data_IF_063822184690
#
_entry.id   IF_063822184690
#
_cell.length_a   1.000
_cell.length_b   1.000
_cell.length_c   1.000
_cell.angle_alpha   90.00
_cell.angle_beta   90.00
_cell.angle_gamma   90.00
#
_symmetry.space_group_name_H-M   'P 1'
#
loop_
_entity.id
_entity.type
_entity.pdbx_description
1 polymer ?
#
# COMPACT_ATOMS: atom_id res chain seq x y z
N UNK A 1 -51.56 -3.47 63.00
CA UNK A 1 -52.76 -4.71 62.80
C UNK A 1 -52.39 -5.39 61.37
N UNK A 2 -51.70 -6.17 61.50
CA UNK A 2 -51.95 -7.51 60.89
C UNK A 2 -53.04 -7.70 60.00
N UNK A 3 -52.37 -9.05 58.89
CA UNK A 3 -53.30 -9.99 58.66
C UNK A 3 -53.83 -9.45 56.80
N UNK A 4 -53.37 -10.17 55.50
CA UNK A 4 -52.84 -11.42 55.24
C UNK A 4 -52.64 -11.43 53.35
N UNK A 5 -51.89 -12.14 53.22
CA UNK A 5 -51.73 -12.79 51.97
C UNK A 5 -52.81 -13.40 51.50
N UNK A 6 -52.93 -13.26 50.09
CA UNK A 6 -52.82 -14.53 49.43
C UNK A 6 -52.74 -14.31 47.43
N UNK A 7 -51.64 -14.50 47.05
CA UNK A 7 -51.53 -14.89 45.78
C UNK A 7 -52.05 -14.68 44.31
N UNK A 8 -51.80 -14.43 43.36
CA UNK A 8 -51.54 -15.10 42.04
C UNK A 8 -52.21 -14.81 40.80
N UNK A 9 -50.99 -14.04 39.50
CA UNK A 9 -51.05 -14.04 38.65
C UNK A 9 -52.46 -14.11 37.52
N UNK A 10 -52.19 -13.09 36.84
CA UNK A 10 -52.71 -12.62 35.38
C UNK A 10 -52.76 -11.32 34.76
N UNK A 11 -51.51 -11.12 34.02
CA UNK A 11 -51.19 -10.00 33.52
C UNK A 11 -51.56 -10.14 31.93
N UNK A 12 -52.76 -9.60 31.35
CA UNK A 12 -53.32 -9.63 29.75
C UNK A 12 -52.32 -8.12 29.67
N UNK A 13 -51.32 -8.48 28.60
CA UNK A 13 -50.84 -7.06 27.81
C UNK A 13 -50.69 -7.87 26.78
N UNK A 14 -51.92 -8.13 25.85
CA UNK A 14 -51.72 -7.61 23.93
C UNK A 14 -50.56 -7.17 24.20
N UNK A 15 -49.23 -7.26 23.44
CA UNK A 15 -48.49 -6.96 22.45
C UNK A 15 -47.58 -7.54 20.96
N UNK A 16 -48.83 -7.55 19.96
CA UNK A 16 -48.36 -7.81 18.76
C UNK A 16 -46.71 -7.47 18.71
N UNK A 17 -46.02 -8.73 19.24
CA UNK A 17 -44.72 -8.19 18.41
C UNK A 17 -44.82 -9.67 17.67
N UNK A 18 -44.64 -9.92 16.51
CA UNK A 18 -44.13 -10.38 15.39
C UNK A 18 -42.67 -10.19 16.04
N UNK A 19 -41.92 -10.72 16.61
CA UNK A 19 -40.67 -11.84 16.64
C UNK A 19 -40.36 -12.43 15.18
N UNK A 20 -39.76 -12.46 14.73
CA UNK A 20 -39.19 -12.99 13.31
C UNK A 20 -38.47 -13.34 14.06
N UNK A 21 -38.09 -15.12 15.04
CA UNK A 21 -37.27 -15.33 15.24
C UNK A 21 -36.91 -16.49 14.52
N UNK A 22 -35.67 -16.74 14.27
CA UNK A 22 -34.87 -17.68 13.00
C UNK A 22 -34.99 -18.63 13.92
N UNK A 23 -35.48 -19.98 13.10
CA UNK A 23 -35.29 -21.23 13.66
C UNK A 23 -33.99 -21.48 14.48
N UNK A 24 -34.63 -22.25 15.53
CA UNK A 24 -33.48 -22.65 16.72
C UNK A 24 -31.81 -23.53 15.62
N UNK A 25 -32.51 -24.09 14.82
CA UNK A 25 -31.49 -24.97 13.83
C UNK A 25 -30.34 -23.83 13.10
N UNK A 26 -30.83 -22.51 12.75
CA UNK A 26 -30.19 -21.54 12.10
C UNK A 26 -29.26 -20.99 12.58
N UNK A 27 -30.27 -20.47 13.99
CA UNK A 27 -29.63 -19.81 15.07
C UNK A 27 -28.18 -20.28 15.73
N UNK A 28 -27.98 -21.24 16.03
CA UNK A 28 -27.36 -22.68 16.14
C UNK A 28 -26.05 -22.91 15.16
N UNK A 29 -26.58 -22.54 14.07
CA UNK A 29 -25.57 -22.89 12.51
C UNK A 29 -24.53 -21.37 12.03
N UNK A 30 -25.34 -20.38 12.63
CA UNK A 30 -25.00 -19.22 12.63
C UNK A 30 -24.35 -18.74 13.99
N UNK A 31 -24.59 -19.27 15.10
CA UNK A 31 -23.60 -19.28 16.43
C UNK A 31 -21.95 -20.47 16.37
N UNK A 32 -22.22 -21.53 15.41
CA UNK A 32 -21.53 -22.07 15.60
C UNK A 32 -20.42 -21.85 14.55
N UNK A 33 -20.89 -20.96 13.37
CA UNK A 33 -19.69 -20.50 12.25
C UNK A 33 -18.87 -19.41 13.08
N UNK A 34 -20.36 -18.29 13.80
CA UNK A 34 -19.40 -17.01 14.35
C UNK A 34 -18.41 -17.85 15.17
N UNK A 35 -18.49 -18.40 16.51
CA UNK A 35 -17.55 -19.23 16.82
C UNK A 35 -15.88 -19.97 16.48
N UNK A 36 -16.10 -20.14 15.07
CA UNK A 36 -15.30 -20.90 14.00
C UNK A 36 -15.31 -22.02 14.66
N UNK A 37 -16.44 -22.87 15.09
CA UNK A 37 -16.51 -24.66 15.21
C UNK A 37 -17.02 -25.23 14.03
N UNK A 38 -16.04 -25.46 13.30
CA UNK A 38 -16.32 -26.25 11.78
C UNK A 38 -16.79 -26.94 11.72
N UNK A 39 -16.63 -28.22 12.50
CA UNK A 39 -16.82 -29.49 12.58
C UNK A 39 -18.57 -29.69 12.85
N UNK A 40 -18.88 -28.55 13.90
CA UNK A 40 -19.80 -28.21 14.70
C UNK A 40 -21.13 -28.17 13.27
N UNK A 41 -20.86 -27.12 13.12
CA UNK A 41 -21.29 -26.35 11.34
C UNK A 41 -21.34 -27.26 10.36
N UNK A 42 -20.35 -28.01 10.09
CA UNK A 42 -20.82 -28.95 8.81
C UNK A 42 -22.02 -30.30 9.35
N UNK A 43 -22.06 -30.46 10.60
CA UNK A 43 -22.56 -31.74 10.91
C UNK A 43 -24.04 -30.73 10.85
N UNK A 44 -24.29 -29.80 11.05
CA UNK A 44 -25.69 -29.13 10.92
C UNK A 44 -26.13 -28.50 9.65
N UNK A 45 -25.33 -28.27 8.90
CA UNK A 45 -25.63 -28.27 7.16
C UNK A 45 -25.94 -29.11 6.64
N UNK A 46 -25.21 -30.44 6.78
CA UNK A 46 -25.69 -31.92 6.79
C UNK A 46 -27.49 -31.62 6.33
N UNK A 47 -28.12 -31.57 7.79
CA UNK A 47 -29.36 -31.72 8.27
C UNK A 47 -29.92 -30.98 8.48
N UNK A 48 -29.57 -29.72 8.05
CA UNK A 48 -30.61 -28.32 7.84
C UNK A 48 -31.40 -28.30 6.46
N UNK A 49 -32.54 -27.82 6.64
CA UNK A 49 -33.45 -28.28 5.44
C UNK A 49 -33.59 -26.45 4.66
N UNK A 50 -33.01 -25.54 5.49
CA UNK A 50 -33.69 -24.29 4.89
C UNK A 50 -32.02 -23.42 5.26
N UNK A 51 -30.75 -23.41 4.25
CA UNK A 51 -29.98 -22.35 4.50
C UNK A 51 -29.49 -21.22 4.28
N UNK A 52 -30.61 -20.74 4.06
CA UNK A 52 -31.46 -19.22 3.26
C UNK A 52 -32.03 -18.23 4.73
N UNK A 53 -32.18 -18.65 5.71
CA UNK A 53 -32.88 -18.17 6.58
C UNK A 53 -31.42 -17.20 7.31
N UNK A 54 -32.14 -16.02 7.69
CA UNK A 54 -31.55 -14.54 7.84
C UNK A 54 -31.83 -14.52 9.11
N UNK A 55 -30.74 -13.71 9.74
CA UNK A 55 -30.68 -13.13 11.18
C UNK A 55 -31.32 -11.95 11.24
N UNK A 56 -31.47 -11.40 12.05
CA UNK A 56 -32.08 -9.84 12.63
C UNK A 56 -31.62 -8.85 12.19
N UNK A 57 -30.05 -8.74 11.44
CA UNK A 57 -29.16 -7.98 10.55
C UNK A 57 -29.38 -8.25 9.09
N UNK A 58 -30.32 -9.51 8.82
CA UNK A 58 -30.54 -10.08 7.25
C UNK A 58 -29.35 -10.83 6.83
N UNK A 59 -28.39 -11.64 7.77
CA UNK A 59 -27.78 -12.35 8.03
C UNK A 59 -27.61 -14.02 7.38
N UNK A 60 -27.83 -14.68 6.40
CA UNK A 60 -27.89 -15.83 6.36
C UNK A 60 -26.51 -16.54 6.42
N UNK A 61 -26.64 -17.83 6.99
CA UNK A 61 -25.26 -18.47 7.08
C UNK A 61 -24.11 -18.38 6.25
N UNK A 62 -24.17 -18.06 5.00
CA UNK A 62 -22.97 -18.13 4.24
C UNK A 62 -22.76 -16.53 4.22
N UNK A 63 -23.36 -15.88 4.71
CA UNK A 63 -23.07 -14.63 4.74
C UNK A 63 -21.54 -14.15 6.18
N UNK A 64 -22.06 -15.04 7.11
CA UNK A 64 -21.44 -15.55 8.11
C UNK A 64 -20.00 -15.82 8.26
N UNK A 65 -20.15 -16.89 6.90
CA UNK A 65 -19.03 -17.95 6.21
C UNK A 65 -17.74 -17.19 5.79
N UNK A 66 -18.57 -16.46 4.86
CA UNK A 66 -17.86 -15.15 4.22
C UNK A 66 -17.03 -14.29 4.89
N UNK A 67 -18.29 -13.40 6.12
CA UNK A 67 -17.70 -12.69 6.90
C UNK A 67 -16.43 -13.09 7.98
N UNK A 68 -16.62 -14.35 8.50
CA UNK A 68 -15.30 -14.89 9.29
C UNK A 68 -14.30 -15.25 8.51
N UNK A 69 -14.11 -15.43 7.14
CA UNK A 69 -13.55 -16.21 6.45
C UNK A 69 -12.80 -17.49 6.69
N UNK A 70 -13.88 -18.35 6.38
CA UNK A 70 -14.28 -19.81 6.74
C UNK A 70 -14.75 -20.44 4.85
N UNK A 71 -13.59 -20.78 4.17
CA UNK A 71 -13.95 -21.25 2.95
C UNK A 71 -14.45 -23.18 3.25
N UNK A 72 -14.60 -23.63 4.31
CA UNK A 72 -14.81 -24.82 4.43
C UNK A 72 -16.08 -24.55 4.11
N UNK A 73 -16.93 -24.06 5.33
CA UNK A 73 -17.84 -23.80 5.27
C UNK A 73 -19.11 -23.91 4.09
N UNK A 74 -18.38 -22.36 3.86
CA UNK A 74 -18.71 -21.33 2.82
C UNK A 74 -18.82 -22.69 1.66
N UNK A 75 -18.04 -23.56 1.20
CA UNK A 75 -18.21 -24.69 0.21
C UNK A 75 -19.31 -25.28 0.15
N UNK A 76 -19.23 -25.94 1.95
CA UNK A 76 -20.68 -27.15 1.96
C UNK A 76 -21.86 -26.15 1.97
N UNK A 77 -22.13 -25.34 2.40
CA UNK A 77 -23.20 -24.01 2.11
C UNK A 77 -23.64 -24.44 0.80
N UNK A 78 -22.42 -23.55 -0.24
CA UNK A 78 -22.63 -23.48 -1.56
C UNK A 78 -23.05 -25.09 -2.52
N UNK A 79 -22.67 -26.15 -1.80
CA UNK A 79 -22.83 -27.50 -2.36
C UNK A 79 -23.87 -27.79 -2.03
N UNK A 80 -24.74 -27.24 -0.71
CA UNK A 80 -26.28 -27.56 -0.74
C UNK A 80 -27.13 -26.86 -0.83
N UNK A 81 -26.84 -25.80 -1.81
CA UNK A 81 -27.45 -25.17 -2.90
C UNK A 81 -28.46 -24.02 -1.75
N UNK A 82 -27.50 -22.91 -1.12
CA UNK A 82 -27.74 -22.00 -0.47
C UNK A 82 -27.87 -20.95 -1.50
N UNK A 83 -28.79 -19.71 -1.46
CA UNK A 83 -28.59 -18.26 -1.89
C UNK A 83 -27.31 -17.50 -2.09
N UNK A 84 -26.35 -17.66 -2.86
CA UNK A 84 -24.95 -17.21 -2.77
C UNK A 84 -25.49 -15.84 -3.20
N UNK A 85 -26.53 -14.87 -3.53
CA UNK A 85 -26.62 -13.74 -3.53
C UNK A 85 -27.96 -12.99 -3.00
N UNK A 86 -28.12 -13.58 -1.58
CA UNK A 86 -29.09 -12.85 -0.85
C UNK A 86 -28.26 -11.85 -0.22
N UNK A 87 -28.93 -10.71 0.52
CA UNK A 87 -28.65 -9.54 0.74
C UNK A 87 -29.17 -8.91 1.99
N UNK A 88 -28.18 -8.66 3.29
CA UNK A 88 -28.18 -8.53 4.43
C UNK A 88 -29.39 -7.13 3.91
N UNK A 89 -30.00 -6.82 5.37
CA UNK A 89 -30.45 -5.48 5.76
C UNK A 89 -30.23 -4.38 5.16
N UNK A 90 -28.66 -4.17 4.84
CA UNK A 90 -28.16 -3.29 4.52
C UNK A 90 -27.53 -3.32 3.17
N UNK A 91 -28.09 -4.66 2.04
CA UNK A 91 -28.11 -4.81 0.51
C UNK A 91 -26.73 -5.69 0.73
N UNK A 92 -26.03 -6.20 1.80
CA UNK A 92 -24.59 -6.23 1.41
C UNK A 92 -24.92 -8.01 1.19
N UNK A 93 -23.97 -8.71 0.05
CA UNK A 93 -24.26 -10.21 -0.08
C UNK A 93 -22.83 -10.86 0.59
N UNK A 94 -23.17 -12.35 0.57
CA UNK A 94 -21.95 -13.29 0.78
C UNK A 94 -20.48 -12.36 0.43
N UNK A 95 -20.68 -12.39 -1.04
CA UNK A 95 -19.48 -11.72 -1.77
C UNK A 95 -18.73 -10.48 -0.90
N UNK A 96 -19.71 -9.60 -0.75
CA UNK A 96 -19.44 -8.35 -0.04
C UNK A 96 -18.72 -8.68 0.84
N UNK A 97 -19.25 -9.73 2.04
CA UNK A 97 -18.96 -9.85 3.13
C UNK A 97 -16.81 -10.87 3.24
N UNK A 98 -16.91 -11.75 1.90
CA UNK A 98 -15.57 -12.45 1.50
C UNK A 98 -14.64 -11.00 1.39
N UNK A 99 -15.22 -10.39 0.26
CA UNK A 99 -14.24 -8.94 0.13
C UNK A 99 -14.21 -8.33 1.22
N UNK A 100 -14.55 -8.05 2.10
CA UNK A 100 -14.40 -6.99 3.30
C UNK A 100 -13.13 -7.90 4.30
N UNK A 101 -13.62 -8.68 4.00
CA UNK A 101 -12.86 -9.99 4.86
C UNK A 101 -11.76 -10.59 4.70
N UNK A 102 -11.24 -10.00 3.17
CA UNK A 102 -9.91 -10.23 2.25
C UNK A 102 -9.47 -11.62 2.04
N UNK A 103 -10.64 -12.57 1.99
CA UNK A 103 -10.20 -14.29 1.70
C UNK A 103 -10.69 -14.38 -0.05
N UNK A 104 -9.65 -14.73 -0.79
CA UNK A 104 -9.76 -15.02 -2.13
C UNK A 104 -10.05 -16.00 -2.08
N UNK A 105 -10.06 -16.87 -1.37
CA UNK A 105 -10.79 -18.39 -1.63
C UNK A 105 -11.98 -18.39 -1.66
N UNK A 106 -12.81 -17.91 -0.95
CA UNK A 106 -14.43 -17.25 -0.86
C UNK A 106 -14.38 -16.50 -1.64
N UNK A 107 -14.19 -15.60 -2.25
CA UNK A 107 -14.54 -14.97 -2.94
C UNK A 107 -14.06 -15.04 -4.76
N UNK A 108 -13.40 -16.25 -4.94
CA UNK A 108 -13.17 -17.06 -6.31
C UNK A 108 -14.16 -18.37 -6.15
N UNK A 109 -14.63 -18.57 -5.08
CA UNK A 109 -15.74 -19.65 -4.96
C UNK A 109 -17.12 -19.35 -5.30
N UNK A 110 -17.40 -18.16 -4.18
CA UNK A 110 -18.79 -17.31 -4.63
C UNK A 110 -18.97 -17.03 -5.97
N UNK A 111 -17.74 -16.10 -6.94
CA UNK A 111 -17.89 -15.86 -8.12
C UNK A 111 -17.69 -17.13 -9.26
N UNK A 112 -17.11 -18.53 -9.31
CA UNK A 112 -17.45 -19.44 -9.77
C UNK A 112 -18.53 -20.09 -9.58
N UNK A 113 -18.86 -19.80 -8.81
CA UNK A 113 -20.91 -20.32 -8.27
C UNK A 113 -22.23 -19.68 -9.01
N UNK A 114 -21.12 -18.16 -9.81
CA UNK A 114 -22.52 -17.15 -10.22
C UNK A 114 -23.15 -15.98 -9.11
N UNK A 115 -22.07 -16.01 -8.01
CA UNK A 115 -22.13 -14.39 -7.29
C UNK A 115 -22.20 -13.39 -8.27
N UNK A 116 -22.98 -12.80 -7.96
CA UNK A 116 -23.32 -11.28 -8.26
C UNK A 116 -22.60 -10.39 -7.55
N UNK A 117 -22.17 -9.40 -7.77
CA UNK A 117 -21.35 -7.92 -7.38
C UNK A 117 -22.43 -7.46 -6.91
N UNK A 118 -23.63 -6.98 -6.01
CA UNK A 118 -24.20 -6.34 -5.68
C UNK A 118 -23.46 -5.26 -5.28
N UNK A 119 -24.03 -4.40 -5.69
CA UNK A 119 -22.89 -2.82 -5.29
C UNK A 119 -23.12 -1.89 -4.30
N UNK A 120 -22.78 -2.83 -3.06
CA UNK A 120 -22.29 -1.99 -1.76
C UNK A 120 -21.13 -1.93 -1.39
N UNK A 121 -20.38 -2.86 -1.99
CA UNK A 121 -19.02 -2.96 -1.62
C UNK A 121 -17.72 -2.04 -1.84
N UNK A 122 -18.09 -0.62 -2.09
CA UNK A 122 -16.81 0.21 -2.22
C UNK A 122 -17.63 0.85 -1.43
N UNK A 123 -16.70 1.48 0.20
CA UNK A 123 -17.05 2.65 0.54
C UNK A 123 -16.70 3.64 -0.26
N UNK A 124 -17.50 4.56 0.09
CA UNK A 124 -17.31 6.32 -0.58
C UNK A 124 -15.52 6.49 -0.24
N UNK A 125 -15.38 6.81 -1.70
CA UNK A 125 -13.67 6.95 -1.75
C UNK A 125 -13.52 7.63 -3.06
N UNK A 126 -12.50 8.70 -2.23
CA UNK A 126 -12.18 9.90 -3.13
C UNK A 126 -10.49 9.38 -3.28
N UNK A 127 -10.36 9.79 -4.80
CA UNK A 127 -8.54 9.15 -5.18
C UNK A 127 -8.30 10.55 -6.07
N UNK A 128 -6.94 11.10 -5.75
CA UNK A 128 -6.55 11.92 -6.60
C UNK A 128 -5.95 13.47 -5.63
N UNK A 129 -5.73 14.63 -6.59
CA UNK A 129 -6.11 15.07 -7.72
C UNK A 129 -5.42 14.08 -8.87
N UNK A 130 -5.64 13.63 -9.75
CA UNK A 130 -4.55 13.28 -10.81
C UNK A 130 -4.67 14.52 -11.68
N UNK A 131 -3.21 15.00 -11.76
CA UNK A 131 -3.40 16.54 -12.98
C UNK A 131 -2.84 15.85 -14.29
N UNK A 132 -2.89 16.07 -15.32
CA UNK A 132 -2.41 16.00 -16.48
C UNK A 132 -1.96 17.46 -17.00
N UNK A 133 -0.85 17.48 -18.42
CA UNK A 133 -0.15 18.02 -18.31
C UNK A 133 -1.39 18.15 -20.53
N UNK A 134 -1.84 19.78 -20.55
CA UNK A 134 -2.80 19.70 -21.61
C UNK A 134 -2.17 21.35 -22.30
N UNK A 135 -2.79 21.53 -23.64
CA UNK A 135 -2.21 22.39 -24.56
C UNK A 135 -3.11 23.75 -23.64
N UNK A 136 -4.07 23.85 -22.93
CA UNK A 136 -4.58 25.12 -22.28
C UNK A 136 -4.36 25.03 -21.03
N UNK A 137 -3.50 24.39 -20.42
CA UNK A 137 -2.88 24.43 -19.35
C UNK A 137 -3.03 23.18 -18.66
N UNK A 138 -3.49 22.59 -17.19
CA UNK A 138 -3.54 21.77 -16.54
C UNK A 138 -5.17 21.19 -16.79
N UNK A 139 -5.30 19.70 -16.37
CA UNK A 139 -6.72 19.20 -16.39
C UNK A 139 -6.17 18.15 -14.87
N UNK A 140 -6.85 18.88 -13.35
CA UNK A 140 -7.17 18.05 -12.45
C UNK A 140 -8.12 17.81 -12.71
N UNK A 141 -7.99 15.93 -11.87
CA UNK A 141 -9.46 15.23 -11.99
C UNK A 141 -8.91 14.66 -10.78
N UNK A 142 -10.28 14.31 -9.98
CA UNK A 142 -10.31 13.05 -8.85
C UNK A 142 -11.37 11.63 -9.50
N UNK A 143 -11.30 10.54 -8.89
CA UNK A 143 -12.28 9.27 -8.70
C UNK A 143 -12.52 8.97 -7.86
N UNK A 144 -13.62 9.24 -8.21
CA UNK A 144 -14.78 8.75 -6.71
C UNK A 144 -15.86 7.69 -6.82
N UNK A 145 -16.02 6.95 -6.05
CA UNK A 145 -17.42 6.41 -5.70
C UNK A 145 -17.67 6.68 -4.25
N UNK A 146 -19.47 7.20 -4.74
CA UNK A 146 -20.82 7.08 -4.12
C UNK A 146 -21.43 5.73 -3.28
N UNK A 147 -20.95 5.40 -2.65
CA UNK A 147 -21.33 3.77 -1.94
C UNK A 147 -23.30 4.07 -1.76
N UNK A 148 -23.84 4.92 -1.73
CA UNK A 148 -25.01 5.42 -1.29
C UNK A 148 -25.96 5.02 -2.42
N UNK A 149 -25.25 5.81 -3.72
CA UNK A 149 -25.87 5.94 -5.17
C UNK A 149 -25.40 5.03 -5.74
N UNK A 150 -24.10 3.64 -5.44
CA UNK A 150 -23.51 3.34 -6.43
C UNK A 150 -22.95 3.46 -7.70
N UNK A 151 -22.29 4.89 -7.70
CA UNK A 151 -21.74 5.08 -8.54
C UNK A 151 -20.11 5.45 -8.58
N UNK A 152 -19.64 5.02 -9.29
CA UNK A 152 -18.74 5.61 -9.72
C UNK A 152 -18.55 6.49 -10.80
N UNK A 153 -17.80 7.50 -10.78
CA UNK A 153 -17.80 8.57 -11.57
C UNK A 153 -16.18 9.41 -11.59
N UNK A 154 -16.11 10.40 -12.95
CA UNK A 154 -15.10 11.29 -12.51
C UNK A 154 -15.27 12.18 -12.48
N UNK A 155 -14.23 13.78 -11.46
CA UNK A 155 -14.62 14.81 -11.78
C UNK A 155 -13.17 15.80 -11.85
N UNK A 156 -13.87 16.65 -12.37
CA UNK A 156 -12.65 17.32 -12.75
C UNK A 156 -12.73 18.78 -13.49
N UNK A 157 -11.30 19.38 -13.19
CA UNK A 157 -11.55 21.15 -13.78
C UNK A 157 -10.00 21.19 -14.87
N UNK A 158 -10.17 22.29 -15.35
CA UNK A 158 -9.56 22.99 -16.27
C UNK A 158 -8.92 24.16 -15.50
N UNK A 159 -7.11 24.07 -14.88
CA UNK A 159 -6.61 25.44 -14.75
C UNK A 159 -5.83 25.67 -15.53
N UNK A 160 -6.33 27.26 -16.22
CA UNK A 160 -5.48 27.90 -17.08
C UNK A 160 -4.20 28.02 -17.12
N UNK A 161 -3.84 28.10 -18.86
CA UNK A 161 -1.97 27.78 -18.37
C UNK A 161 -1.61 29.55 -18.12
N UNK A 162 -0.18 28.96 -17.37
CA UNK A 162 0.32 30.08 -16.44
C UNK A 162 -0.07 29.71 -15.37
N UNK A 163 -1.45 29.55 -14.49
CA UNK A 163 -1.46 28.84 -13.30
C UNK A 163 -0.94 27.87 -13.00
N UNK A 164 -0.18 27.87 -12.35
CA UNK A 164 0.68 26.35 -11.60
C UNK A 164 0.25 26.20 -10.01
N UNK A 165 -0.45 26.87 -9.69
CA UNK A 165 -1.17 26.47 -7.94
C UNK A 165 -2.60 26.73 -7.69
N UNK A 166 -3.14 25.35 -7.55
CA UNK A 166 -4.52 25.34 -7.30
C UNK A 166 -4.99 24.79 -6.11
N UNK A 167 -6.35 25.13 -5.89
CA UNK A 167 -6.62 24.36 -4.40
C UNK A 167 -7.57 22.90 -4.92
N UNK A 168 -7.56 22.13 -4.04
CA UNK A 168 -8.43 21.10 -4.48
C UNK A 168 -9.99 21.09 -4.15
N UNK A 169 -10.61 20.36 -4.76
CA UNK A 169 -12.01 20.37 -4.11
C UNK A 169 -12.76 19.16 -3.77
N UNK A 170 -13.92 19.23 -3.84
CA UNK A 170 -14.97 18.09 -3.61
C UNK A 170 -14.39 16.96 -1.93
N UNK A 171 -14.07 17.91 -0.94
CA UNK A 171 -13.40 17.22 0.00
C UNK A 171 -11.87 17.33 0.21
N UNK A 172 -11.21 17.63 -0.40
CA UNK A 172 -9.88 17.89 -0.46
C UNK A 172 -9.74 19.46 -0.34
N UNK A 173 -8.94 19.77 0.49
CA UNK A 173 -8.51 21.04 1.07
C UNK A 173 -6.83 22.08 0.93
N UNK A 174 -6.49 20.68 0.19
CA UNK A 174 -5.03 20.76 -0.17
C UNK A 174 -4.62 21.50 -1.47
N UNK A 175 -3.06 22.98 -1.29
CA UNK A 175 -3.17 23.62 -2.19
C UNK A 175 -1.86 23.02 -2.56
N UNK A 176 -2.11 22.45 -4.35
CA UNK A 176 -1.24 22.01 -5.12
C UNK A 176 -0.33 23.03 -5.83
N UNK A 177 0.66 23.12 -5.19
CA UNK A 177 2.03 23.96 -6.58
C UNK A 177 2.36 22.93 -6.96
N UNK A 178 1.92 22.78 -8.57
CA UNK A 178 2.68 22.49 -9.57
C UNK A 178 4.23 23.10 -9.77
N UNK A 179 5.58 22.42 -10.16
CA UNK A 179 6.80 22.81 -11.11
C UNK A 179 6.87 22.09 -12.01
N UNK A 180 7.62 21.95 -13.04
CA UNK A 180 8.50 21.95 -14.04
C UNK A 180 9.41 20.65 -13.16
N UNK A 181 9.39 19.29 -14.15
CA UNK A 181 10.22 17.93 -13.55
C UNK A 181 11.76 18.50 -14.03
N UNK A 182 12.59 18.08 -12.81
CA UNK A 182 13.53 18.01 -13.02
C UNK A 182 14.59 16.53 -12.36
N UNK A 183 15.29 16.11 -13.45
CA UNK A 183 15.91 15.12 -13.10
C UNK A 183 17.23 15.60 -12.24
N UNK A 184 17.05 14.93 -10.95
CA UNK A 184 17.78 14.76 -9.91
C UNK A 184 19.41 14.55 -10.06
N UNK A 185 20.52 14.91 -9.58
CA UNK A 185 21.87 14.32 -9.95
C UNK A 185 21.77 12.47 -9.41
N UNK A 186 22.29 12.05 -9.25
CA UNK A 186 22.66 10.45 -8.39
C UNK A 186 23.76 10.93 -7.83
N UNK A 187 24.68 12.10 -7.09
CA UNK A 187 25.89 11.98 -6.41
C UNK A 187 25.62 13.33 -5.23
N UNK A 188 25.67 12.97 -4.45
CA UNK A 188 25.70 14.07 -3.38
C UNK A 188 26.96 14.11 -2.69
N UNK A 189 27.28 15.45 -1.79
CA UNK A 189 28.40 15.11 -0.56
C UNK A 189 27.24 16.60 0.55
N UNK A 190 27.11 15.95 1.44
CA UNK A 190 26.17 16.62 2.58
C UNK A 190 27.47 16.56 4.06
N UNK A 191 26.99 17.78 4.53
CA UNK A 191 27.39 17.54 6.38
C UNK A 191 26.46 17.34 6.80
N UNK A 192 25.10 18.08 6.38
CA UNK A 192 23.89 18.01 7.10
C UNK A 192 22.95 16.39 7.36
N UNK A 193 22.04 16.17 8.27
CA UNK A 193 21.27 15.08 8.85
C UNK A 193 20.90 14.58 7.66
N UNK A 194 20.32 13.26 7.54
CA UNK A 194 20.34 12.53 6.65
C UNK A 194 19.11 11.64 6.84
N UNK A 195 17.96 11.87 7.06
CA UNK A 195 16.65 11.22 7.60
C UNK A 195 16.26 10.05 6.40
N UNK A 196 15.92 8.58 6.56
CA UNK A 196 16.00 7.63 5.48
C UNK A 196 14.74 6.98 5.85
N UNK A 197 13.79 6.80 4.87
CA UNK A 197 12.42 5.92 5.37
C UNK A 197 12.84 4.58 3.82
N UNK A 198 12.04 3.30 4.73
CA UNK A 198 12.19 2.19 3.79
C UNK A 198 11.02 2.35 3.28
N UNK A 199 9.90 1.44 2.70
CA UNK A 199 8.88 0.29 1.52
C UNK A 199 7.75 1.59 2.69
N UNK A 200 7.00 2.40 1.82
CA UNK A 200 5.77 3.56 2.19
C UNK A 200 4.75 2.27 2.29
N UNK A 201 3.91 1.40 1.16
CA UNK A 201 2.98 0.99 0.35
C UNK A 201 2.16 1.44 0.79
N UNK A 202 1.73 2.79 0.52
CA UNK A 202 0.67 3.59 0.76
C UNK A 202 0.10 4.08 2.16
N UNK A 203 0.78 3.71 3.06
CA UNK A 203 0.57 3.98 4.44
C UNK A 203 1.31 5.21 4.83
N UNK A 204 0.42 5.79 4.15
CA UNK A 204 0.36 7.35 4.44
C UNK A 204 0.87 7.93 5.62
N UNK A 205 -0.76 7.58 6.77
CA UNK A 205 -0.75 7.87 8.10
C UNK A 205 0.44 7.37 8.84
N UNK A 206 0.83 6.13 8.38
CA UNK A 206 2.36 6.26 9.26
C UNK A 206 3.71 6.87 8.91
N UNK A 207 3.81 7.15 7.64
CA UNK A 207 4.98 7.46 6.93
C UNK A 207 4.51 9.38 7.74
N UNK A 208 3.70 9.79 7.79
CA UNK A 208 3.32 10.95 8.23
C UNK A 208 3.78 11.39 9.74
N UNK A 209 3.30 9.87 10.29
CA UNK A 209 3.76 10.39 11.67
C UNK A 209 5.24 10.09 12.54
N UNK A 210 6.15 9.12 11.58
CA UNK A 210 7.26 8.80 11.68
C UNK A 210 7.91 10.38 11.29
N UNK A 211 7.43 10.72 9.97
CA UNK A 211 7.86 12.47 10.05
C UNK A 211 7.88 13.18 10.65
N UNK A 212 6.49 13.51 11.26
CA UNK A 212 6.62 14.53 12.41
C UNK A 212 7.24 13.97 14.33
N UNK A 213 7.07 13.01 14.35
CA UNK A 213 7.62 12.68 15.79
C UNK A 213 9.14 12.68 15.64
N UNK A 214 10.10 12.67 14.23
CA UNK A 214 10.91 13.08 14.33
C UNK A 214 11.67 14.67 13.58
N UNK A 215 10.47 15.16 13.55
CA UNK A 215 10.63 16.88 13.25
C UNK A 215 10.77 17.12 11.85
N UNK A 216 10.99 15.90 10.75
CA UNK A 216 11.12 16.17 9.19
C UNK A 216 10.11 17.09 8.80
N UNK A 217 8.88 16.55 9.08
CA UNK A 217 7.87 17.92 9.04
C UNK A 217 6.79 18.16 10.39
N UNK A 218 6.56 19.67 10.10
CA UNK A 218 5.89 19.89 11.25
C UNK A 218 4.35 19.46 11.37
N UNK A 219 3.39 19.89 12.20
CA UNK A 219 1.80 19.26 11.76
C UNK A 219 0.44 20.26 11.16
N UNK A 220 1.48 20.75 9.70
CA UNK A 220 0.97 21.24 8.93
C UNK A 220 1.79 20.80 7.77
N UNK A 221 2.48 19.46 8.35
CA UNK A 221 2.80 18.67 6.72
C UNK A 221 3.93 19.64 6.09
N UNK A 222 4.42 20.97 6.93
CA UNK A 222 5.78 21.15 5.59
C UNK A 222 6.85 20.96 6.12
N UNK A 223 7.46 20.80 5.54
CA UNK A 223 9.27 20.55 5.67
C UNK A 223 9.77 21.15 6.85
N UNK A 224 10.38 21.00 7.65
CA UNK A 224 10.88 21.51 8.98
C UNK A 224 12.09 20.86 9.35
N UNK A 225 12.87 20.40 8.51
CA UNK A 225 14.34 19.66 8.50
C UNK A 225 15.25 20.55 7.86
N UNK A 226 15.25 21.52 8.09
CA UNK A 226 16.29 22.72 7.48
C UNK A 226 17.22 22.39 6.14
N UNK A 227 17.99 22.21 6.03
CA UNK A 227 19.21 21.77 4.73
C UNK A 227 19.62 20.14 4.81
N UNK A 228 18.66 19.32 6.04
CA UNK A 228 18.74 18.04 5.87
C UNK A 228 18.17 16.99 4.94
N UNK A 229 18.49 15.81 4.61
CA UNK A 229 18.38 15.59 3.44
C UNK A 229 17.25 14.23 3.69
N UNK A 230 16.40 13.69 3.18
CA UNK A 230 14.90 12.71 2.72
C UNK A 230 15.35 11.85 2.19
N UNK A 231 15.21 10.84 2.37
CA UNK A 231 15.66 9.82 1.54
C UNK A 231 14.58 8.58 1.57
N UNK A 232 14.26 8.26 0.86
CA UNK A 232 12.80 7.50 0.83
C UNK A 232 13.19 5.91 -0.27
N UNK A 233 13.64 4.98 0.04
CA UNK A 233 14.05 3.67 -0.35
C UNK A 233 13.28 2.87 -1.10
N UNK A 234 12.25 3.91 -1.86
CA UNK A 234 11.23 3.02 -2.96
C UNK A 234 9.84 2.31 -2.13
N UNK A 235 8.89 1.89 -3.02
CA UNK A 235 8.11 1.18 -2.93
C UNK A 235 6.70 2.12 -2.11
N UNK A 236 6.59 3.27 -2.63
CA UNK A 236 5.58 4.49 -2.45
C UNK A 236 4.12 3.79 -2.73
N UNK A 237 4.26 2.70 -3.69
CA UNK A 237 2.54 2.46 -4.41
C UNK A 237 2.83 0.86 -3.64
N UNK A 238 1.54 0.57 -4.00
CA UNK A 238 0.44 -0.91 -3.64
C UNK A 238 0.39 -0.97 -2.55
N UNK A 239 -0.21 -1.80 -2.43
CA UNK A 239 -0.72 -2.35 -0.77
C UNK A 239 -2.11 -1.42 -0.45
N UNK A 240 -1.57 0.17 0.31
CA UNK A 240 -2.03 0.83 1.02
C UNK A 240 -3.27 1.48 0.30
N UNK A 241 -3.98 2.25 0.51
CA UNK A 241 -5.10 3.02 0.00
C UNK A 241 -4.75 4.89 0.12
N UNK A 242 -3.88 5.09 0.67
CA UNK A 242 -3.40 6.35 0.57
C UNK A 242 -1.92 6.81 -0.82
N UNK A 243 -1.77 6.17 -1.54
CA UNK A 243 -0.42 6.31 -1.91
C UNK A 243 -0.83 7.37 -3.01
N UNK A 244 -1.57 8.02 -3.65
CA UNK A 244 -1.53 9.34 -4.36
C UNK A 244 -1.40 10.51 -3.08
N UNK A 245 -1.92 10.45 -1.87
CA UNK A 245 -1.56 11.31 -1.35
C UNK A 245 -0.20 11.60 -0.37
N UNK A 246 0.46 9.96 -0.57
CA UNK A 246 1.77 10.22 -0.31
C UNK A 246 2.90 10.75 -0.96
N UNK A 247 2.21 10.60 -2.76
CA UNK A 247 3.20 11.00 -3.71
C UNK A 247 2.92 12.22 -3.78
N UNK A 248 1.95 12.97 -3.59
CA UNK A 248 1.74 14.55 -3.51
C UNK A 248 2.42 14.93 -2.20
N UNK A 249 2.25 14.60 -0.96
CA UNK A 249 3.02 14.77 0.01
C UNK A 249 4.64 15.29 -0.18
N UNK A 250 5.31 14.17 -0.70
CA UNK A 250 6.15 13.50 -1.20
C UNK A 250 6.63 14.89 -2.25
N UNK A 251 5.99 14.55 -3.53
CA UNK A 251 6.21 16.30 -4.14
C UNK A 251 6.67 17.11 -3.69
N UNK A 252 5.62 17.51 -2.77
CA UNK A 252 5.11 18.72 -1.98
C UNK A 252 6.72 19.37 -1.15
N UNK A 253 7.21 18.43 -0.34
CA UNK A 253 8.27 18.39 0.53
C UNK A 253 9.77 18.52 -0.61
N UNK A 254 9.79 17.59 -1.83
CA UNK A 254 10.75 17.98 -2.23
C UNK A 254 10.70 19.86 -2.72
N UNK A 255 9.67 20.25 -3.01
CA UNK A 255 9.93 21.60 -3.60
C UNK A 255 10.12 22.14 -2.00
N UNK A 256 10.06 22.26 -0.70
CA UNK A 256 9.96 22.88 0.39
C UNK A 256 11.51 22.63 0.76
N UNK A 257 12.05 21.51 0.56
CA UNK A 257 12.88 21.13 1.27
C UNK A 257 14.60 21.45 -0.07
N UNK A 258 14.19 21.53 -0.74
CA UNK A 258 14.56 22.50 -2.04
C UNK A 258 15.02 24.06 -1.58
N UNK A 259 13.85 24.63 -1.54
CA UNK A 259 13.69 26.36 -1.21
C UNK A 259 14.48 26.30 0.35
N UNK A 260 14.49 25.15 1.02
CA UNK A 260 15.12 25.31 2.59
C UNK A 260 16.58 25.27 2.19
N UNK A 261 17.00 24.98 1.21
CA UNK A 261 18.38 24.40 0.81
C UNK A 261 18.94 22.51 1.24
N UNK A 262 17.40 22.04 1.45
CA UNK A 262 17.94 20.30 1.77
C UNK A 262 17.46 19.65 0.28
N UNK A 263 17.33 18.67 0.49
CA UNK A 263 16.36 17.87 -0.50
C UNK A 263 15.82 17.20 -0.43
N UNK A 264 15.09 15.94 -0.96
CA UNK A 264 14.40 15.23 -0.91
C UNK A 264 14.89 13.64 -1.79
N UNK A 265 15.04 12.78 -1.32
CA UNK A 265 15.96 11.99 -2.93
C UNK A 265 14.83 10.82 -2.43
N UNK A 266 14.40 10.37 -3.81
CA UNK A 266 13.68 8.83 -4.22
C UNK A 266 14.62 7.88 -5.07
N UNK A 267 14.89 6.60 -4.36
CA UNK A 267 15.40 5.60 -5.01
C UNK A 267 14.17 4.45 -5.48
N UNK A 268 13.75 4.63 -6.77
CA UNK A 268 12.89 3.52 -6.84
C UNK A 268 13.02 2.09 -6.88
N UNK A 269 11.71 1.66 -6.22
CA UNK A 269 11.55 0.57 -5.53
C UNK A 269 10.80 -0.43 -6.77
N UNK A 270 10.88 -1.86 -6.85
CA UNK A 270 10.30 -2.79 -7.41
C UNK A 270 8.64 -2.39 -7.92
N UNK A 271 7.70 -2.14 -6.86
CA UNK A 271 6.31 -1.28 -6.99
C UNK A 271 5.98 -0.41 -7.91
N UNK A 272 6.95 0.88 -7.57
CA UNK A 272 6.56 1.78 -8.54
C UNK A 272 6.91 1.26 -9.83
N UNK A 273 8.16 0.73 -10.57
CA UNK A 273 8.26 -0.38 -11.68
C UNK A 273 7.29 -0.84 -12.19
N UNK A 274 6.69 -1.75 -11.63
CA UNK A 274 5.29 -2.48 -11.56
C UNK A 274 4.30 -1.74 -11.89
N UNK A 275 3.55 -0.57 -11.10
CA UNK A 275 2.57 0.06 -11.34
C UNK A 275 2.83 0.87 -12.72
N UNK A 276 4.43 1.54 -13.14
CA UNK A 276 4.08 2.41 -14.26
C UNK A 276 4.03 1.17 -15.27
N UNK A 277 4.79 -0.19 -14.97
CA UNK A 277 4.30 -1.18 -16.25
C UNK A 277 3.24 -2.15 -16.36
N UNK A 278 1.75 -1.53 -15.78
CA UNK A 278 0.83 -2.17 -16.03
C UNK A 278 0.44 -3.40 -14.96
N UNK A 279 1.63 -3.72 -13.98
CA UNK A 279 2.00 -4.78 -13.29
C UNK A 279 0.64 -4.34 -12.17
N UNK A 280 -0.37 -4.79 -11.60
CA UNK A 280 -1.63 -3.52 -10.85
C UNK A 280 -1.86 -5.00 -9.92
N UNK A 281 -0.72 -6.52 -9.76
CA UNK A 281 -1.31 -7.45 -8.72
C UNK A 281 -1.09 -7.09 -7.43
N UNK A 282 -0.42 -5.98 -6.98
CA UNK A 282 -0.38 -5.71 -5.76
C UNK A 282 -0.97 -3.94 -5.20
N UNK A 283 -2.12 -4.11 -6.10
CA UNK A 283 -3.27 -2.22 -6.01
C UNK A 283 -3.66 -3.01 -5.11
N UNK A 284 -3.99 -1.70 -3.86
CA UNK A 284 -4.85 -1.92 -3.22
C UNK A 284 -6.32 -2.45 -3.82
N UNK A 285 -7.30 -3.25 -3.12
CA UNK A 285 -8.67 -3.68 -3.89
C UNK A 285 -9.55 -2.53 -4.12
N UNK A 286 -9.53 -1.46 -3.70
CA UNK A 286 -10.29 -0.22 -3.43
C UNK A 286 -9.95 0.46 -4.72
N UNK A 287 -8.43 0.89 -4.92
CA UNK A 287 -8.11 1.64 -6.47
C UNK A 287 -8.04 0.06 -7.20
N UNK A 288 -7.92 -0.74 -7.51
CA UNK A 288 -8.51 -1.94 -9.24
C UNK A 288 -9.92 -2.18 -8.48
N UNK A 289 -11.24 -1.96 -8.16
CA UNK A 289 -12.43 -1.47 -8.05
C UNK A 289 -12.99 0.04 -8.49
N UNK A 290 -12.35 1.15 -8.29
CA UNK A 290 -12.63 2.26 -8.72
C UNK A 290 -12.12 2.37 -10.11
N UNK A 291 -10.77 1.78 -10.45
CA UNK A 291 -10.49 1.95 -11.90
C UNK A 291 -11.48 0.82 -12.74
N UNK A 292 -11.59 -0.20 -12.27
CA UNK A 292 -12.49 -1.08 -13.12
C UNK A 292 -13.76 -0.54 -13.71
N UNK A 293 -14.67 0.27 -12.38
CA UNK A 293 -16.05 0.69 -12.54
C UNK A 293 -15.53 2.10 -13.60
N UNK A 294 -14.72 2.13 -13.67
CA UNK A 294 -14.24 3.67 -14.72
C UNK A 294 -13.75 2.98 -16.02
N UNK A 295 -13.60 1.62 -16.60
CA UNK A 295 -12.86 1.18 -17.31
C UNK A 295 -11.49 1.80 -17.67
N UNK A 296 -10.92 1.93 -16.67
CA UNK A 296 -9.50 2.33 -16.56
C UNK A 296 -8.93 1.52 -15.87
N UNK A 297 -7.24 1.45 -16.72
CA UNK A 297 -5.88 0.91 -16.19
C UNK A 297 -5.35 2.02 -14.83
N UNK A 298 -5.15 1.20 -13.95
CA UNK A 298 -4.42 2.19 -12.77
C UNK A 298 -3.11 2.81 -13.34
N UNK A 299 -2.38 2.10 -14.15
CA UNK A 299 -1.09 2.84 -14.27
C UNK A 299 -1.56 3.58 -15.36
N UNK A 300 -2.45 4.39 -15.59
CA UNK A 300 -3.03 5.73 -17.19
C UNK A 300 -3.49 6.84 -15.97
N UNK A 301 -3.39 6.62 -14.41
CA UNK A 301 -3.29 7.62 -13.95
C UNK A 301 -1.89 8.19 -13.45
N UNK A 302 -0.63 7.54 -13.93
CA UNK A 302 0.64 8.08 -13.96
C UNK A 302 1.01 7.80 -15.19
N UNK A 303 0.17 8.43 -16.17
CA UNK A 303 1.23 8.30 -17.78
C UNK A 303 1.90 9.34 -17.69
N UNK A 304 2.97 9.26 -19.00
CA UNK A 304 4.10 10.41 -19.16
C UNK A 304 3.60 11.67 -18.97
N UNK A 305 3.04 11.94 -19.59
CA UNK A 305 2.33 13.44 -19.68
C UNK A 305 1.13 13.71 -18.12
N UNK A 306 0.95 13.05 -17.14
CA UNK A 306 0.23 13.83 -16.21
C UNK A 306 1.53 13.92 -15.04
N UNK A 307 1.31 14.98 -14.19
CA UNK A 307 2.35 15.52 -12.95
C UNK A 307 3.12 14.49 -12.27
N UNK A 308 2.48 14.14 -11.79
CA UNK A 308 2.98 12.91 -11.06
C UNK A 308 4.03 11.56 -11.86
N UNK A 309 2.76 11.14 -12.75
CA UNK A 309 3.73 10.52 -13.76
C UNK A 309 4.82 10.86 -14.86
N UNK A 310 5.24 11.86 -14.72
CA UNK A 310 6.66 12.65 -15.60
C UNK A 310 7.58 13.00 -14.01
N UNK A 311 7.10 13.22 -12.98
CA UNK A 311 7.85 13.47 -11.97
C UNK A 311 8.07 12.29 -11.85
N UNK A 312 7.90 11.49 -11.55
CA UNK A 312 8.32 10.22 -11.32
C UNK A 312 9.01 9.99 -12.11
N UNK A 313 8.97 9.22 -13.30
CA UNK A 313 9.96 9.26 -14.24
C UNK A 313 10.91 9.95 -14.40
N UNK A 314 11.25 11.00 -13.68
CA UNK A 314 12.70 11.12 -13.56
C UNK A 314 13.01 11.02 -12.23
N UNK A 315 13.01 10.35 -11.14
CA UNK A 315 13.84 9.98 -9.98
C UNK A 315 14.93 8.89 -10.72
N UNK A 316 16.01 9.02 -9.57
CA UNK A 316 16.84 7.72 -9.30
C UNK A 316 16.28 6.45 -9.15
N UNK A 317 16.92 5.47 -9.87
CA UNK A 317 17.13 4.26 -8.96
C UNK A 317 17.72 4.00 -7.80
N UNK A 318 18.73 4.18 -8.28
CA UNK A 318 19.86 4.63 -7.34
C UNK A 318 20.85 5.86 -6.53
N UNK A 319 20.57 6.49 -5.51
CA UNK A 319 21.10 7.36 -4.98
C UNK A 319 22.49 7.42 -4.20
N UNK A 320 23.60 8.23 -4.47
CA UNK A 320 24.89 7.90 -3.55
C UNK A 320 24.67 9.06 -2.79
N UNK A 321 24.81 9.32 -1.44
CA UNK A 321 25.03 10.69 -0.58
C UNK A 321 26.40 10.28 0.45
N UNK A 322 27.79 10.69 -0.09
CA UNK A 322 28.73 10.69 0.68
C UNK A 322 28.81 9.64 0.05
N UNK A 323 29.65 8.85 0.76
CA UNK A 323 30.09 6.76 0.91
C UNK A 323 28.86 6.26 0.91
N UNK A 324 27.78 6.43 1.12
CA UNK A 324 26.49 5.67 1.57
C UNK A 324 25.56 5.45 -0.18
N UNK A 325 25.86 4.38 -0.61
CA UNK A 325 24.78 4.07 -1.92
C UNK A 325 23.11 3.60 -1.15
N UNK A 326 21.76 4.35 -1.34
CA UNK A 326 20.52 4.08 -1.65
C UNK A 326 20.19 3.23 -2.37
N UNK A 327 19.79 2.31 -2.72
CA UNK A 327 19.12 1.34 -3.72
C UNK A 327 18.17 0.38 -3.11
N UNK A 328 16.75 0.15 -3.68
CA UNK A 328 15.68 -0.53 -3.05
C UNK A 328 15.71 -2.02 -2.53
N UNK A 329 16.47 -2.98 -3.42
CA UNK A 329 16.48 -4.21 -2.92
C UNK A 329 18.09 -5.02 -2.65
N UNK A 330 19.36 -4.08 -3.54
CA UNK A 330 20.73 -4.30 -3.47
C UNK A 330 21.60 -4.71 -4.92
N UNK A 331 22.50 -4.45 -4.77
CA UNK A 331 23.34 -4.66 -6.18
C UNK A 331 24.03 -5.89 -5.64
N UNK A 332 23.94 -7.05 -6.58
CA UNK A 332 24.69 -8.03 -6.93
C UNK A 332 25.94 -8.28 -7.45
N UNK A 333 26.50 -9.32 -7.16
CA UNK A 333 28.25 -9.68 -7.83
C UNK A 333 27.67 -9.64 -9.57
N UNK A 334 26.31 -10.43 -9.82
CA UNK A 334 26.08 -10.12 -10.99
C UNK A 334 25.91 -8.56 -11.72
N UNK A 335 25.16 -8.07 -11.14
CA UNK A 335 25.40 -6.28 -11.19
C UNK A 335 26.31 -5.57 -11.40
N UNK A 336 27.45 -6.13 -11.09
CA UNK A 336 29.12 -5.67 -11.19
C UNK A 336 29.43 -6.22 -12.48
N UNK A 337 29.26 -7.60 -12.39
CA UNK A 337 29.96 -8.06 -13.68
C UNK A 337 29.31 -7.30 -15.08
N UNK A 338 28.30 -6.99 -14.93
CA UNK A 338 27.68 -6.30 -16.07
C UNK A 338 28.20 -5.10 -16.43
N UNK A 339 29.28 -4.41 -16.11
CA UNK A 339 29.68 -3.21 -15.96
C UNK A 339 29.25 -1.99 -16.18
N UNK A 340 27.62 -1.69 -15.68
CA UNK A 340 26.86 -0.89 -15.15
C UNK A 340 27.06 0.22 -14.51
N UNK A 341 27.24 1.07 -14.36
CA UNK A 341 27.66 1.96 -13.19
C UNK A 341 26.05 2.67 -12.76
N UNK A 342 25.91 2.95 -11.76
CA UNK A 342 24.60 3.45 -11.16
C UNK A 342 24.00 4.58 -11.83
N UNK A 343 24.70 5.47 -12.32
CA UNK A 343 24.54 6.27 -13.16
C UNK A 343 23.48 5.55 -14.48
N UNK A 344 24.58 5.15 -15.07
CA UNK A 344 24.02 4.50 -16.45
C UNK A 344 22.67 3.64 -16.41
N UNK A 345 22.74 2.54 -14.53
CA UNK A 345 21.51 2.25 -14.79
C UNK A 345 20.38 3.48 -14.57
N UNK A 346 20.51 4.32 -13.64
CA UNK A 346 19.46 5.44 -13.53
C UNK A 346 19.69 5.99 -14.62
N UNK A 347 19.83 6.05 -16.18
CA UNK A 347 20.08 6.52 -17.04
C UNK A 347 19.14 5.87 -17.82
N UNK A 348 19.07 4.63 -17.82
CA UNK A 348 18.11 3.72 -18.75
C UNK A 348 17.21 3.31 -17.83
N UNK A 349 16.93 3.61 -16.81
CA UNK A 349 15.92 2.82 -16.21
C UNK A 349 14.28 4.28 -16.57
N UNK A 350 14.90 5.17 -16.38
CA UNK A 350 13.89 6.38 -17.00
C UNK A 350 13.69 6.57 -18.25
N UNK A 351 14.46 6.26 -19.23
CA UNK A 351 14.44 5.78 -20.35
C UNK A 351 13.12 4.80 -20.93
N UNK A 352 13.30 3.67 -20.08
CA UNK A 352 12.84 2.47 -20.15
C UNK A 352 11.13 2.77 -19.47
N UNK A 353 11.10 3.72 -18.73
CA UNK A 353 9.86 3.96 -18.30
C UNK A 353 9.35 4.98 -18.71
N UNK A 354 10.24 6.02 -19.59
CA UNK A 354 9.07 6.74 -20.98
C UNK A 354 9.11 6.03 -22.16
N UNK A 355 9.76 5.03 -22.76
CA UNK A 355 9.78 5.42 -23.81
C UNK A 355 9.69 3.32 -24.26
N UNK A 356 9.66 2.45 -23.10
CA UNK A 356 9.44 0.93 -23.24
C UNK A 356 10.99 0.58 -23.47
N UNK A 357 11.57 -1.01 -23.55
CA UNK A 357 12.13 -1.48 -23.91
C UNK A 357 12.63 -1.19 -25.51
N UNK A 358 13.86 -0.53 -25.97
CA UNK A 358 14.06 -0.82 -27.33
C UNK A 358 15.51 -2.13 -27.84
N UNK A 359 15.66 -2.60 -29.13
CA UNK A 359 16.48 -3.84 -29.29
C UNK A 359 18.14 -3.25 -29.00
N UNK A 360 18.33 -2.05 -28.50
CA UNK A 360 19.99 -2.13 -28.61
C UNK A 360 20.13 -2.19 -26.93
N UNK A 361 18.99 -1.88 -26.51
CA UNK A 361 19.21 -1.80 -24.31
C UNK A 361 18.45 -3.24 -24.00
N UNK A 362 17.53 -3.61 -25.05
CA UNK A 362 16.86 -5.06 -24.18
C UNK A 362 17.94 -6.07 -22.83
N UNK A 363 19.08 -6.09 -23.74
CA UNK A 363 20.22 -7.12 -22.95
C UNK A 363 20.50 -6.54 -21.72
N UNK A 364 20.57 -5.11 -21.00
CA UNK A 364 20.90 -4.72 -20.12
C UNK A 364 20.08 -4.57 -19.16
N UNK A 365 18.52 -4.24 -19.93
CA UNK A 365 17.15 -4.49 -19.28
C UNK A 365 17.12 -5.04 -18.53
N UNK A 366 17.07 -6.65 -19.30
CA UNK A 366 17.16 -7.74 -18.45
C UNK A 366 17.37 -7.89 -17.39
N UNK A 367 18.75 -7.41 -17.34
CA UNK A 367 20.17 -7.76 -16.82
C UNK A 367 19.35 -6.92 -14.65
N UNK A 368 19.14 -5.93 -15.21
CA UNK A 368 18.87 -4.92 -14.47
C UNK A 368 16.91 -4.99 -13.78
N UNK A 369 16.24 -6.07 -14.51
CA UNK A 369 15.20 -6.32 -14.20
C UNK A 369 14.94 -7.61 -13.64
N UNK A 370 16.44 -8.60 -13.53
CA UNK A 370 15.91 -9.84 -13.01
C UNK A 370 15.85 -10.29 -11.22
N UNK A 371 15.95 -10.87 -11.13
CA UNK A 371 15.81 -11.03 -9.23
C UNK A 371 17.54 -10.63 -8.73
N UNK A 372 18.27 -10.34 -9.34
CA UNK A 372 19.45 -10.22 -8.68
C UNK A 372 19.61 -8.82 -9.51
N UNK A 373 19.14 -7.73 -9.60
CA UNK A 373 19.02 -7.00 -10.72
C UNK A 373 18.95 -5.72 -8.81
N UNK A 374 19.19 -4.62 -9.10
CA UNK A 374 18.89 -3.41 -7.74
C UNK A 374 17.68 -3.47 -7.64
N UNK A 375 16.48 -3.98 -8.19
CA UNK A 375 14.91 -3.76 -7.40
C UNK A 375 14.56 -5.01 -6.43
N UNK A 376 15.25 -6.03 -6.69
CA UNK A 376 14.90 -7.24 -6.40
C UNK A 376 16.16 -8.11 -5.77
N UNK A 377 17.03 -7.93 -5.66
CA UNK A 377 17.97 -8.20 -4.67
C UNK A 377 17.65 -8.29 -3.23
N UNK A 378 17.74 -9.84 -2.35
CA UNK A 378 17.91 -10.26 -1.12
C UNK A 378 18.88 -11.33 -0.65
N UNK A 379 20.22 -11.10 -1.29
CA UNK A 379 21.13 -12.01 -1.10
C UNK A 379 21.81 -11.60 -0.05
N UNK A 380 21.26 -10.20 0.54
CA UNK A 380 22.33 -9.66 1.82
C UNK A 380 21.94 -10.63 2.56
N UNK A 381 20.16 -10.89 2.84
CA UNK A 381 19.59 -11.55 3.60
C UNK A 381 19.39 -12.88 3.64
N UNK A 382 19.34 -13.33 2.57
CA UNK A 382 18.88 -14.85 2.15
C UNK A 382 19.48 -15.37 0.95
N UNK A 383 19.08 -16.52 1.05
CA UNK A 383 19.45 -17.76 -0.08
C UNK A 383 18.04 -17.57 -1.06
N UNK A 384 18.12 -17.81 -2.22
CA UNK A 384 17.05 -17.62 -3.15
C UNK A 384 17.69 -18.98 -4.34
N UNK A 385 16.58 -19.31 -5.00
CA UNK A 385 17.04 -20.33 -6.39
C UNK A 385 17.61 -19.73 -7.65
N UNK A 386 17.53 -18.28 -7.54
CA UNK A 386 18.77 -17.53 -8.72
C UNK A 386 19.99 -17.07 -7.74
N UNK A 387 20.46 -17.11 -6.50
CA UNK A 387 21.71 -16.90 -6.00
C UNK A 387 21.88 -17.11 -4.36
N UNK A 388 22.64 -17.19 -3.79
CA UNK A 388 23.14 -17.23 -2.63
C UNK A 388 23.22 -16.18 -2.12
N UNK A 389 22.84 -16.05 -0.45
CA UNK A 389 23.26 -15.25 0.75
C UNK A 389 24.78 -15.12 0.53
N UNK A 390 25.32 -14.40 0.35
CA UNK A 390 26.44 -13.57 0.20
C UNK A 390 27.19 -13.30 1.36
N UNK A 391 28.73 -13.83 1.67
CA UNK A 391 30.04 -13.73 2.63
C UNK A 391 30.36 -12.21 2.66
N UNK A 392 30.78 -11.83 3.79
CA UNK A 392 31.18 -10.59 3.99
C UNK A 392 32.55 -10.15 3.30
N UNK A 393 33.19 -11.41 2.78
CA UNK A 393 34.31 -11.17 1.58
C UNK A 393 33.69 -11.26 0.20
N UNK A 394 32.80 -11.54 -0.27
CA UNK A 394 32.02 -11.24 -1.13
C UNK A 394 31.46 -10.17 -1.23
N UNK A 395 30.78 -9.21 -0.47
CA UNK A 395 30.64 -7.60 -0.45
C UNK A 395 31.53 -7.33 -0.36
N UNK A 396 32.78 -7.02 0.06
CA UNK A 396 34.06 -6.03 -0.32
C UNK A 396 34.30 -5.67 -1.46
N UNK A 397 34.20 -6.76 -2.63
CA UNK A 397 34.78 -6.24 -4.56
C UNK A 397 33.48 -5.37 -4.54
N UNK A 398 31.98 -5.41 -4.22
CA UNK A 398 30.84 -4.92 -4.70
C UNK A 398 31.30 -3.67 -4.03
N UNK A 399 30.94 -3.63 -3.11
CA UNK A 399 31.57 -2.04 -2.10
C UNK A 399 32.84 -0.89 -2.99
N UNK A 400 34.08 -1.75 -3.24
CA UNK A 400 34.63 -0.98 -4.32
C UNK A 400 34.30 -0.97 -5.38
N UNK A 401 33.71 -1.80 -5.83
CA UNK A 401 33.24 -0.93 -7.42
C UNK A 401 32.38 0.59 -7.67
N UNK A 402 31.34 0.06 -6.64
CA UNK A 402 30.73 1.37 -6.17
C UNK A 402 31.33 2.45 -5.83
N UNK A 403 32.36 2.23 -5.29
CA UNK A 403 32.73 2.94 -4.33
C UNK A 403 32.26 3.83 -3.55
N UNK A 404 31.46 2.86 -2.22
CA UNK A 404 30.89 3.50 -1.22
C UNK A 404 31.39 2.29 -0.33
N UNK A 405 31.31 2.85 0.79
CA UNK A 405 31.38 2.08 2.18
C UNK A 405 30.25 1.22 3.07
N UNK A 406 29.57 1.65 2.96
CA UNK A 406 27.79 1.41 3.07
C UNK A 406 26.76 1.11 1.54
N UNK A 407 25.96 0.28 1.64
CA UNK A 407 24.57 0.31 1.31
C UNK A 407 23.88 0.62 1.84
N UNK A 408 22.67 1.13 1.77
CA UNK A 408 21.41 0.99 2.49
C UNK A 408 20.25 0.64 1.31
N UNK A 409 19.41 -0.31 2.51
CA UNK A 409 18.41 -0.80 0.88
C UNK A 409 16.82 -1.36 1.75
N UNK A 410 16.13 -1.65 1.49
CA UNK A 410 15.02 -1.89 1.98
C UNK A 410 14.21 -3.12 1.40
N UNK A 411 12.87 -3.06 0.97
CA UNK A 411 12.43 -4.29 -0.04
C UNK A 411 12.39 -5.54 1.36
N UNK A 412 13.23 -5.73 2.13
CA UNK A 412 12.87 -7.19 2.80
C UNK A 412 12.31 -6.45 4.06
N UNK A 413 11.11 -6.99 4.59
CA UNK A 413 10.74 -6.79 5.47
C UNK A 413 11.38 -7.02 7.00
N UNK A 414 11.64 -6.56 7.73
CA UNK A 414 11.94 -7.22 9.76
C UNK A 414 11.54 -6.38 10.51
N UNK A 415 11.33 -6.64 11.43
CA UNK A 415 10.53 -5.92 12.75
C UNK A 415 11.32 -4.42 12.85
N UNK A 416 12.87 -4.37 12.82
CA UNK A 416 13.74 -3.73 13.39
C UNK A 416 14.97 -3.75 12.35
N UNK A 417 14.92 -2.33 12.19
CA UNK A 417 16.28 -2.05 11.78
C UNK A 417 17.29 -2.32 11.66
N UNK A 418 18.34 -2.79 10.84
CA UNK A 418 19.36 -3.72 11.16
C UNK A 418 21.07 -3.55 10.59
N UNK A 419 21.72 -3.48 11.05
CA UNK A 419 22.73 -3.89 10.28
C UNK A 419 23.48 -4.56 10.23
N UNK A 420 23.68 -4.97 9.49
CA UNK A 420 24.49 -6.44 8.85
C UNK A 420 26.00 -6.31 8.19
N UNK A 421 26.76 -7.47 8.03
CA UNK A 421 28.15 -7.24 7.10
C UNK A 421 29.04 -6.31 8.13
N UNK A 422 29.13 -5.90 9.72
CA UNK A 422 29.68 -4.83 10.26
C UNK A 422 29.45 -3.75 10.25
N UNK A 423 28.06 -3.42 10.11
CA UNK A 423 27.48 -2.17 9.59
C UNK A 423 27.56 -1.12 7.84
N UNK A 424 28.04 -2.87 7.08
CA UNK A 424 28.70 -1.96 6.04
C UNK A 424 27.10 -2.79 5.06
N UNK A 425 26.29 -3.13 5.31
CA UNK A 425 24.42 -3.22 4.70
C UNK A 425 23.36 -2.47 6.30
N UNK A 426 22.82 -1.82 5.89
CA UNK A 426 21.47 -1.37 6.26
C UNK A 426 20.39 -1.85 6.13
N UNK A 427 19.35 -1.88 6.77
CA UNK A 427 17.86 -2.60 6.51
C UNK A 427 17.40 -1.68 6.57
N UNK A 428 16.75 -0.82 5.87
CA UNK A 428 15.76 0.54 6.58
C UNK A 428 13.87 -0.14 6.34
N UNK A 429 14.05 -1.32 6.03
CA UNK A 429 12.41 -1.86 5.32
C UNK A 429 11.50 -2.65 6.90
N UNK A 430 11.05 -1.36 7.55
CA UNK A 430 9.65 -1.95 8.62
C UNK A 430 8.51 -2.30 7.52
N UNK A 431 7.60 -3.10 8.15
CA UNK A 431 6.47 -3.32 7.11
C UNK A 431 5.39 -1.95 8.33
N UNK A 432 5.45 -1.05 7.14
CA UNK A 432 4.13 0.09 7.55
C UNK A 432 2.86 -0.42 7.70
N UNK A 433 2.64 -1.79 7.35
CA UNK A 433 0.86 -1.87 6.96
C UNK A 433 0.90 -2.67 8.75
N UNK A 434 1.78 -3.50 9.28
CA UNK A 434 1.69 -3.91 10.08
C UNK A 434 1.98 -2.90 11.92
N UNK A 435 0.96 -2.95 12.19
CA UNK A 435 0.73 -1.56 13.33
C UNK A 435 0.98 -1.95 14.60
N UNK A 436 1.38 -4.08 14.81
CA UNK A 436 2.35 -3.98 16.29
C UNK A 436 3.61 -4.17 16.08
N UNK A 437 4.27 -3.37 14.74
CA UNK A 437 5.65 -3.31 14.65
C UNK A 437 5.63 -1.94 14.97
N UNK A 438 6.52 -0.96 15.86
CA UNK A 438 6.54 0.14 16.22
C UNK A 438 7.10 0.41 14.80
N UNK A 439 7.32 2.25 14.27
CA UNK A 439 7.54 3.07 13.09
C UNK A 439 9.06 3.14 13.74
N UNK A 440 10.03 3.37 12.83
CA UNK A 440 11.19 3.30 12.50
C UNK A 440 12.26 4.06 11.68
N UNK A 441 13.12 4.98 11.73
CA UNK A 441 13.47 5.80 10.46
C UNK A 441 15.38 5.51 11.06
N UNK A 442 16.02 5.47 10.06
CA UNK A 442 17.15 5.75 9.76
C UNK A 442 17.96 7.47 9.40
N UNK A 443 18.69 7.89 10.83
CA UNK A 443 19.18 9.07 11.05
C UNK A 443 20.89 8.95 10.67
N UNK A 444 20.93 9.40 10.29
CA UNK A 444 22.67 9.18 9.72
C UNK A 444 23.31 10.91 9.72
N UNK A 445 24.21 11.16 10.72
CA UNK A 445 24.71 12.33 11.04
C UNK A 445 26.03 11.98 11.63
N UNK A 446 26.71 13.15 11.52
CA UNK A 446 28.34 12.63 11.60
C UNK A 446 28.91 11.49 11.57
N UNK A 447 28.84 10.58 10.25
CA UNK A 447 29.18 9.34 9.88
C UNK A 447 28.91 8.36 10.51
N UNK A 448 27.40 8.70 11.87
CA UNK A 448 27.18 7.13 12.26
C UNK A 448 25.37 7.59 11.90
N UNK A 449 25.54 6.15 12.20
CA UNK A 449 24.36 5.51 11.97
C UNK A 449 23.05 5.40 13.11
N UNK A 450 21.79 5.85 13.02
CA UNK A 450 21.35 5.55 14.32
C UNK A 450 19.53 4.99 13.72
N UNK A 451 18.92 3.80 14.79
CA UNK A 451 17.81 3.71 14.33
C UNK A 451 16.75 4.83 15.31
N UNK A 452 15.77 5.77 14.85
CA UNK A 452 14.51 6.24 15.61
C UNK A 452 13.77 5.46 15.58
N UNK A 453 13.14 5.76 16.81
CA UNK A 453 11.69 5.11 17.09
C UNK A 453 10.62 6.59 17.57
N UNK A 454 9.34 6.05 17.03
CA UNK A 454 8.61 6.74 17.37
C UNK A 454 8.48 7.87 18.84
N UNK A 455 8.68 6.84 19.85
CA UNK A 455 8.88 7.28 21.44
C UNK A 455 10.03 8.07 21.90
N UNK A 456 10.52 8.80 20.31
CA UNK A 456 12.13 9.10 20.37
C UNK A 456 12.97 8.58 21.02
N UNK A 457 13.39 7.13 21.13
CA UNK A 457 14.94 6.70 21.02
C UNK A 457 15.60 6.68 20.22
N UNK A 458 16.78 6.60 20.47
CA UNK A 458 17.85 7.23 19.54
C UNK A 458 18.95 6.16 19.88
N UNK A 459 19.06 4.95 18.98
CA UNK A 459 20.10 3.99 19.18
C UNK A 459 21.08 3.50 17.92
N UNK A 460 22.23 3.96 18.30
CA UNK A 460 23.29 3.31 17.32
C UNK A 460 23.14 2.18 16.68
N UNK A 461 22.99 1.75 15.67
CA UNK A 461 23.17 0.92 14.27
C UNK A 461 25.11 0.30 14.59
N UNK A 462 24.99 -0.91 15.19
CA UNK A 462 26.89 -1.05 14.91
C UNK A 462 27.04 -2.21 14.07
#
# INVERSE_FOLDING_TARGET
MLKTLYKGFLFSCLLFTISCTTNQDTSDLIQTIDNRQTESALQIIDHLNNLNEQDSLGLAPIHWAAKRALPQIAKALIKKGCDINLTDTQGYTPLNYAIKADNDEIVHLLLKNGAVVYKKGLSNLSDGPFVDWTENGLYAYYLKHDSLSCKTYMTGKTIARGVNEFKGWDGDTTTYTIRNTKTPKWEFNTQEPIFVLGDIHGQYDRMISNLQAHGVIDKQLKWSWGKGHLVFVGDIFDRGQKVTEALWLIYKLEQEADKAGGKVHISFGNHELMVLNKDNRYIARAYKNLCNNLGLDYNALFHPNSVLGEWLRSKNSMTKINDVLFVHGGISQKQIDSRMSPEEINKLMRQYLISGSNPNNQDKLQQILKSFGPFWYRGYFMDRSQYKKITGQELTPILKALKVSIIVVGHTENDELSASFNGRIIDVNIPLAEDSIPNQALLIEDGKFYSLTEDGNKTLLN
#
